data_IF_056039979536
#
_entry.id   IF_056039979536
#
_cell.length_a   1.000
_cell.length_b   1.000
_cell.length_c   1.000
_cell.angle_alpha   90.00
_cell.angle_beta   90.00
_cell.angle_gamma   90.00
#
_symmetry.space_group_name_H-M   'P 1'
#
loop_
_entity.id
_entity.type
_entity.pdbx_description
1 polymer ?
#
# COMPACT_ATOMS: atom_id res chain seq x y z
N UNK A 1 17.77 17.34 -2.06
CA UNK A 1 19.17 17.25 -3.15
C UNK A 1 19.16 19.14 -3.44
N UNK A 2 20.25 19.53 -4.20
CA UNK A 2 19.90 20.95 -4.38
C UNK A 2 19.33 21.89 -4.61
N UNK A 3 18.22 20.92 -5.28
CA UNK A 3 16.56 21.44 -6.28
C UNK A 3 15.80 21.37 -4.81
N UNK A 4 16.28 21.38 -3.88
CA UNK A 4 15.16 21.03 -2.50
C UNK A 4 15.12 19.71 -2.16
N UNK A 5 13.11 19.14 -1.64
CA UNK A 5 13.26 17.92 -1.40
C UNK A 5 13.28 16.88 -2.43
N UNK A 6 14.06 16.22 -3.00
CA UNK A 6 14.08 15.52 -4.32
C UNK A 6 15.65 14.76 -4.15
N UNK A 7 15.62 13.70 -4.52
CA UNK A 7 16.75 12.80 -5.26
C UNK A 7 17.15 13.40 -6.34
N UNK A 8 18.71 13.47 -6.65
CA UNK A 8 18.80 14.10 -8.03
C UNK A 8 19.98 13.39 -8.94
N UNK A 9 20.35 12.94 -9.34
CA UNK A 9 18.85 11.77 -10.27
C UNK A 9 18.06 11.16 -9.06
N UNK A 10 16.72 10.96 -9.84
CA UNK A 10 15.52 10.29 -8.88
C UNK A 10 15.54 9.22 -9.53
N UNK A 11 15.82 8.69 -10.89
CA UNK A 11 15.82 7.14 -10.90
C UNK A 11 17.16 7.14 -12.11
N UNK A 12 17.81 6.09 -11.50
CA UNK A 12 19.18 5.52 -12.29
C UNK A 12 19.19 4.40 -12.75
N UNK A 13 20.08 3.92 -13.35
CA UNK A 13 20.19 2.36 -13.70
C UNK A 13 21.84 1.93 -13.40
N UNK A 14 22.03 1.18 -12.20
CA UNK A 14 23.01 0.27 -11.91
C UNK A 14 22.69 -1.23 -12.08
N UNK A 15 24.21 -1.59 -12.19
CA UNK A 15 24.35 -3.12 -12.43
C UNK A 15 24.90 -3.71 -11.47
N UNK A 16 24.66 -5.08 -10.94
CA UNK A 16 25.27 -5.98 -9.76
C UNK A 16 26.70 -5.64 -9.55
N UNK A 17 27.15 -5.18 -8.37
CA UNK A 17 28.08 -4.72 -7.91
C UNK A 17 28.43 -3.43 -7.97
N UNK A 18 27.87 -2.58 -8.61
CA UNK A 18 27.90 -1.48 -8.77
C UNK A 18 27.59 -0.76 -7.35
N UNK A 19 28.10 0.68 -6.96
CA UNK A 19 27.95 1.27 -6.03
C UNK A 19 26.98 2.76 -6.18
N UNK A 20 26.26 2.85 -5.63
CA UNK A 20 25.57 4.48 -5.67
C UNK A 20 26.07 5.26 -4.36
N UNK A 21 26.23 6.75 -4.30
CA UNK A 21 26.25 7.20 -3.45
C UNK A 21 25.73 8.42 -3.25
N UNK A 22 25.16 8.10 -1.75
CA UNK A 22 24.22 9.66 -1.93
C UNK A 22 25.14 10.81 -1.22
N UNK A 23 25.40 11.74 -2.06
CA UNK A 23 25.80 12.87 -1.16
C UNK A 23 24.66 13.67 -0.45
N UNK A 24 24.33 14.17 0.77
CA UNK A 24 23.78 14.57 1.16
C UNK A 24 23.34 15.95 1.44
N UNK A 25 22.61 16.48 1.21
CA UNK A 25 22.72 18.75 1.21
C UNK A 25 22.03 19.09 2.37
N UNK A 26 22.04 20.32 2.14
CA UNK A 26 21.68 21.14 3.78
C UNK A 26 20.15 20.32 4.60
N UNK A 27 19.71 20.64 5.59
CA UNK A 27 19.14 19.61 6.53
C UNK A 27 18.88 18.64 6.47
N UNK A 28 17.58 17.89 7.02
CA UNK A 28 18.04 16.74 7.21
C UNK A 28 16.61 15.60 6.52
N UNK A 29 17.82 14.48 5.71
CA UNK A 29 17.21 13.72 5.17
C UNK A 29 17.84 12.22 5.58
N UNK A 30 17.20 11.47 4.66
CA UNK A 30 17.34 9.78 4.79
C UNK A 30 17.34 8.96 3.27
N UNK A 31 17.95 7.83 2.78
CA UNK A 31 18.12 7.07 1.83
C UNK A 31 17.57 5.45 2.64
N UNK A 32 16.13 5.64 2.96
CA UNK A 32 15.40 4.54 2.87
C UNK A 32 14.87 3.90 2.04
N UNK A 33 15.13 2.42 1.81
CA UNK A 33 14.27 1.32 1.02
C UNK A 33 12.80 1.48 1.72
N UNK A 34 12.27 0.99 0.53
CA UNK A 34 10.17 0.84 0.55
C UNK A 34 10.37 -0.06 -0.33
N UNK A 35 9.17 -0.59 0.08
CA UNK A 35 8.53 -1.28 -1.26
C UNK A 35 8.17 -0.42 -2.09
N UNK A 36 7.48 -1.14 -3.35
CA UNK A 36 6.92 -0.48 -4.75
C UNK A 36 5.30 0.01 -3.95
N UNK A 37 4.43 -0.81 -3.26
CA UNK A 37 3.75 -0.58 -2.92
C UNK A 37 3.02 0.10 -1.65
N UNK A 38 4.51 0.71 -0.71
CA UNK A 38 3.92 1.04 0.33
C UNK A 38 5.14 2.03 0.19
N UNK A 39 5.37 2.86 -0.26
CA UNK A 39 6.22 4.41 -0.99
C UNK A 39 7.13 4.87 0.48
N UNK A 40 6.56 5.16 1.14
CA UNK A 40 6.96 6.04 2.80
C UNK A 40 6.87 5.15 3.53
N UNK A 41 7.04 3.26 3.50
CA UNK A 41 7.07 3.02 4.63
C UNK A 41 8.21 2.23 4.70
N UNK A 42 9.79 2.57 5.43
CA UNK A 42 10.62 1.46 6.07
C UNK A 42 10.19 -0.12 5.13
N UNK A 43 11.14 -0.47 4.75
CA UNK A 43 10.71 -1.73 4.33
C UNK A 43 11.54 -2.74 5.24
N UNK A 44 10.55 -3.87 5.97
CA UNK A 44 10.71 -4.50 7.11
C UNK A 44 10.23 -5.41 6.48
N UNK A 45 11.05 -6.99 6.18
CA UNK A 45 10.45 -8.18 6.13
C UNK A 45 10.32 -9.10 7.24
N UNK A 46 9.25 -8.93 8.38
CA UNK A 46 9.13 -9.54 9.47
C UNK A 46 9.11 -11.02 9.34
N UNK A 47 8.76 -11.83 8.12
CA UNK A 47 9.74 -13.23 8.15
C UNK A 47 10.36 -13.74 7.73
N UNK A 48 11.48 -12.75 7.20
CA UNK A 48 13.14 -13.76 6.48
C UNK A 48 13.61 -12.38 7.88
N UNK A 49 13.60 -11.69 9.18
CA UNK A 49 13.77 -10.90 9.35
C UNK A 49 15.02 -10.04 9.01
N UNK A 50 14.57 -9.81 8.12
CA UNK A 50 15.69 -8.84 6.68
C UNK A 50 14.76 -7.88 7.13
N UNK A 51 15.63 -6.16 7.17
CA UNK A 51 14.75 -5.16 6.66
C UNK A 51 15.69 -4.69 5.58
N UNK A 52 15.35 -3.60 4.89
CA UNK A 52 15.35 -2.84 3.41
C UNK A 52 16.81 -2.19 4.18
N UNK A 53 17.54 -1.73 3.41
CA UNK A 53 18.69 -0.41 3.83
C UNK A 53 18.02 0.70 4.00
N UNK A 54 18.94 1.46 5.07
CA UNK A 54 18.72 2.70 5.44
C UNK A 54 19.60 3.64 6.01
N UNK A 55 19.96 4.52 5.47
CA UNK A 55 20.99 5.45 5.73
C UNK A 55 20.84 6.48 7.19
N UNK A 56 19.68 5.91 8.17
CA UNK A 56 19.56 6.82 8.76
C UNK A 56 19.47 8.13 8.63
N UNK A 57 19.14 9.43 9.60
CA UNK A 57 18.82 10.85 9.29
C UNK A 57 20.33 11.31 9.33
N UNK A 58 20.45 11.99 8.58
CA UNK A 58 21.79 12.74 7.96
C UNK A 58 21.55 14.59 8.09
N UNK A 59 21.85 14.78 9.26
CA UNK A 59 21.78 16.52 9.10
C UNK A 59 22.87 17.24 8.47
N UNK A 60 22.65 18.38 7.79
CA UNK A 60 23.40 18.69 7.10
C UNK A 60 23.07 20.17 7.02
N UNK A 61 24.43 21.19 7.99
CA UNK A 61 24.07 22.78 8.41
C UNK A 61 24.16 23.29 7.37
N UNK A 62 23.34 24.80 7.48
CA UNK A 62 23.22 25.29 6.07
C UNK A 62 24.49 25.94 5.40
N UNK A 63 25.64 26.28 6.10
CA UNK A 63 26.98 26.69 5.67
C UNK A 63 28.19 25.54 5.20
N UNK A 64 27.32 24.51 5.44
CA UNK A 64 28.38 23.40 4.94
C UNK A 64 29.27 23.25 3.55
N UNK A 65 30.42 23.30 3.67
CA UNK A 65 30.92 23.88 2.43
C UNK A 65 31.10 22.35 1.69
N UNK A 66 30.83 22.03 0.26
CA UNK A 66 30.25 21.04 -0.45
C UNK A 66 31.03 20.10 -0.80
N UNK A 67 32.79 20.06 -0.40
CA UNK A 67 33.40 19.41 0.03
C UNK A 67 33.94 18.30 1.15
N UNK A 68 32.58 18.93 2.13
CA UNK A 68 33.07 18.22 3.22
C UNK A 68 31.15 17.88 3.64
N UNK A 69 30.24 17.51 2.52
CA UNK A 69 28.81 17.71 2.78
C UNK A 69 28.82 15.59 2.97
N UNK A 70 28.03 15.11 4.11
CA UNK A 70 28.25 13.55 4.21
C UNK A 70 27.57 12.84 2.97
N UNK A 71 28.11 11.54 2.60
CA UNK A 71 27.44 10.98 1.95
C UNK A 71 27.21 9.70 2.76
N UNK A 72 26.31 8.35 2.02
CA UNK A 72 26.09 7.06 2.39
C UNK A 72 26.21 6.27 1.17
N UNK A 73 26.76 5.32 0.99
CA UNK A 73 26.86 4.13 0.06
C UNK A 73 26.29 3.22 -0.01
N UNK A 74 25.72 2.91 -1.19
CA UNK A 74 24.49 1.33 -1.02
C UNK A 74 25.71 0.41 -2.60
N UNK A 75 26.11 -0.67 -1.80
CA UNK A 75 26.31 -1.49 -2.96
C UNK A 75 24.96 -1.77 -3.50
N UNK A 76 25.09 -1.74 -4.96
CA UNK A 76 23.89 -2.55 -5.32
C UNK A 76 24.30 -4.42 -5.62
N UNK A 77 23.24 -5.32 -5.16
CA UNK A 77 23.68 -6.92 -4.93
C UNK A 77 22.59 -7.36 -5.68
N UNK A 78 21.21 -6.74 -5.98
CA UNK A 78 20.07 -7.00 -6.79
C UNK A 78 20.13 -6.76 -8.16
N UNK A 79 19.56 -7.20 -9.35
CA UNK A 79 19.02 -6.19 -10.61
C UNK A 79 17.45 -6.24 -10.99
N UNK A 80 17.01 -6.42 -9.64
CA UNK A 80 15.37 -5.99 -9.59
C UNK A 80 15.10 -4.62 -9.05
N UNK A 81 14.18 -4.00 -9.39
CA UNK A 81 14.25 -2.43 -8.97
C UNK A 81 13.93 -2.13 -7.26
N UNK A 82 14.69 -1.37 -6.91
CA UNK A 82 15.27 -0.56 -5.36
C UNK A 82 14.54 0.76 -5.42
N UNK A 83 13.66 0.73 -4.64
CA UNK A 83 12.86 1.78 -4.55
C UNK A 83 13.08 2.35 -3.23
N UNK A 84 13.14 3.59 -2.93
CA UNK A 84 13.63 4.24 -1.66
C UNK A 84 12.87 5.95 -1.29
N UNK A 85 12.91 6.32 -0.43
CA UNK A 85 12.00 7.53 0.38
C UNK A 85 12.93 8.30 1.07
N UNK A 86 12.00 9.49 1.22
CA UNK A 86 13.19 10.33 3.02
C UNK A 86 12.02 9.92 3.61
N UNK A 87 12.25 9.59 4.80
CA UNK A 87 11.77 9.91 5.95
C UNK A 87 11.39 10.58 7.02
N UNK A 88 12.10 11.67 6.85
CA UNK A 88 11.58 13.21 7.01
C UNK A 88 9.81 13.49 6.71
N UNK A 89 9.43 13.75 7.94
CA UNK A 89 7.73 14.10 7.92
C UNK A 89 7.51 14.89 6.76
N UNK A 90 6.81 14.90 6.23
CA UNK A 90 6.11 14.95 4.51
C UNK A 90 7.06 14.92 3.24
N UNK A 91 8.46 14.75 4.08
CA UNK A 91 9.18 14.63 2.39
C UNK A 91 9.06 13.44 1.55
N UNK A 92 8.76 12.65 1.96
CA UNK A 92 8.05 11.16 0.69
C UNK A 92 6.95 11.60 0.30
N UNK A 93 5.68 12.04 0.86
CA UNK A 93 4.24 12.36 0.25
C UNK A 93 4.47 13.84 -0.25
N UNK A 94 5.34 14.54 -0.06
CA UNK A 94 5.85 15.82 -1.24
C UNK A 94 6.76 15.35 -2.41
N UNK A 95 6.96 14.10 -2.97
CA UNK A 95 7.49 13.11 -3.85
C UNK A 95 9.21 13.09 -3.43
N UNK A 96 9.68 12.90 -2.57
CA UNK A 96 10.71 12.82 -2.62
C UNK A 96 11.38 10.91 -1.98
N UNK A 97 11.18 10.47 -3.33
CA UNK A 97 11.39 9.38 -3.55
C UNK A 97 12.44 8.94 -4.48
N UNK A 98 12.96 7.89 -4.57
CA UNK A 98 13.90 7.77 -5.81
C UNK A 98 13.68 6.11 -6.04
N UNK A 99 14.71 5.62 -7.41
CA UNK A 99 14.55 4.16 -7.88
C UNK A 99 15.95 3.76 -8.24
N UNK A 100 16.40 2.89 -8.16
CA UNK A 100 17.59 1.99 -8.86
C UNK A 100 16.64 1.18 -9.41
N UNK A 101 17.09 0.74 -11.02
CA UNK A 101 16.53 0.19 -11.73
C UNK A 101 15.11 0.27 -12.19
N UNK A 102 14.34 1.37 -11.98
CA UNK A 102 12.80 0.95 -12.13
C UNK A 102 12.54 0.74 -13.40
N UNK A 103 11.71 -0.32 -13.77
CA UNK A 103 11.16 -0.58 -14.63
C UNK A 103 11.07 0.89 -15.88
N UNK A 104 10.80 0.86 -17.06
CA UNK A 104 10.84 1.70 -18.50
C UNK A 104 9.28 1.96 -19.08
N UNK A 105 8.82 1.06 -18.75
CA UNK A 105 7.10 1.21 -18.98
C UNK A 105 6.29 0.14 -17.94
N UNK A 106 4.93 -0.58 -18.53
CA UNK A 106 3.84 -1.36 -17.26
C UNK A 106 3.74 -0.20 -16.11
N UNK A 107 3.37 -1.26 -15.39
CA UNK A 107 2.54 -0.73 -14.04
C UNK A 107 3.24 -0.19 -12.83
N UNK A 108 4.55 -0.61 -12.52
CA UNK A 108 5.39 -0.22 -11.87
C UNK A 108 6.68 0.28 -12.41
N UNK A 109 6.58 1.44 -12.68
CA UNK A 109 7.46 2.74 -13.30
C UNK A 109 7.98 3.37 -12.12
N UNK A 110 9.33 4.41 -12.47
CA UNK A 110 9.17 5.42 -11.38
C UNK A 110 7.90 6.53 -11.28
N UNK A 111 7.92 6.76 -12.18
CA UNK A 111 6.43 7.77 -12.31
C UNK A 111 5.36 7.34 -11.50
N UNK A 112 5.32 6.44 -11.57
CA UNK A 112 3.96 5.55 -10.59
C UNK A 112 4.21 5.33 -9.33
N UNK A 113 5.48 5.10 -9.10
CA UNK A 113 6.07 4.92 -7.73
C UNK A 113 5.90 6.65 -6.97
N UNK A 114 6.13 7.29 -8.05
CA UNK A 114 6.24 8.80 -7.59
C UNK A 114 4.82 9.60 -7.09
N UNK A 115 3.79 8.86 -7.77
CA UNK A 115 2.40 9.32 -7.65
C UNK A 115 1.75 8.38 -6.27
N UNK A 116 2.49 7.33 -6.53
CA UNK A 116 1.56 6.52 -5.06
C UNK A 116 2.04 7.36 -3.82
N UNK A 117 3.86 7.51 -3.46
CA UNK A 117 3.94 8.61 -2.34
C UNK A 117 3.22 9.74 -2.04
N UNK A 118 2.87 10.35 -2.92
CA UNK A 118 2.34 11.65 -3.22
C UNK A 118 1.19 11.88 -2.27
N UNK A 119 0.03 10.83 -2.89
CA UNK A 119 -1.20 9.85 -2.66
C UNK A 119 -1.12 10.05 -1.41
N UNK A 120 -0.19 9.21 -0.42
CA UNK A 120 0.06 9.03 1.04
C UNK A 120 -0.26 10.38 1.77
N UNK A 121 0.11 11.92 1.50
CA UNK A 121 -0.14 13.16 2.01
C UNK A 121 -1.48 13.42 2.55
N UNK A 122 -2.32 12.72 1.95
CA UNK A 122 -3.62 12.92 2.70
C UNK A 122 -3.79 11.78 3.91
N UNK A 123 -3.45 11.01 4.35
CA UNK A 123 -3.65 10.07 5.31
C UNK A 123 -2.53 10.25 6.62
N UNK A 124 -2.28 11.17 7.19
CA UNK A 124 -2.27 11.51 8.81
C UNK A 124 -1.43 10.41 9.38
N UNK A 125 0.07 10.03 9.31
CA UNK A 125 0.68 8.94 10.40
C UNK A 125 -0.30 8.06 11.18
N UNK A 126 -0.81 7.25 11.19
CA UNK A 126 -1.11 7.18 12.46
C UNK A 126 0.03 6.52 13.38
N UNK A 127 0.49 7.50 14.56
CA UNK A 127 1.36 7.39 15.37
C UNK A 127 0.74 6.24 16.16
N UNK A 128 1.36 5.10 16.80
CA UNK A 128 1.55 4.22 17.96
C UNK A 128 1.26 3.09 17.36
N UNK A 129 1.71 2.15 17.00
CA UNK A 129 1.02 0.93 16.54
C UNK A 129 0.47 -0.42 17.79
N UNK A 130 -0.88 -0.25 17.95
CA UNK A 130 -1.09 -0.39 18.77
C UNK A 130 -0.49 -2.19 18.44
N UNK A 131 -0.42 -3.73 19.37
CA UNK A 131 -0.69 -4.87 19.23
C UNK A 131 -1.51 -5.28 18.64
N UNK A 132 -1.25 -6.29 17.60
CA UNK A 132 -2.63 -7.18 17.64
C UNK A 132 -3.01 -7.81 17.97
N UNK A 133 -4.74 -7.54 18.30
CA UNK A 133 -5.57 -8.24 19.31
C UNK A 133 -5.28 -9.88 19.39
N UNK A 134 -4.47 -10.55 19.79
CA UNK A 134 -4.77 -12.22 19.93
C UNK A 134 -6.05 -12.33 20.11
N UNK A 135 -6.67 -13.24 19.35
CA UNK A 135 -8.14 -13.60 19.72
C UNK A 135 -8.63 -14.37 18.94
N UNK A 136 -8.07 -15.41 18.17
CA UNK A 136 -8.67 -16.55 17.44
C UNK A 136 -9.65 -17.33 18.37
N UNK A 137 -10.89 -17.57 17.23
CA UNK A 137 -11.89 -18.36 18.22
C UNK A 137 -11.85 -19.86 17.37
N UNK A 138 -11.52 -20.87 18.30
CA UNK A 138 -11.10 -22.27 18.18
C UNK A 138 -11.90 -22.73 17.02
N UNK A 139 -11.53 -23.72 15.65
CA UNK A 139 -12.37 -24.63 14.96
C UNK A 139 -12.16 -26.19 16.15
N UNK A 140 -13.98 -26.63 16.75
CA UNK A 140 -13.97 -27.91 17.05
C UNK A 140 -13.86 -28.70 16.18
N UNK A 141 -13.40 -29.70 16.49
CA UNK A 141 -12.94 -31.16 16.27
C UNK A 141 -14.07 -32.08 16.17
N UNK A 142 -14.15 -33.17 15.25
CA UNK A 142 -14.73 -34.50 15.11
C UNK A 142 -15.54 -34.41 14.18
N UNK A 143 -15.44 -35.02 12.94
CA UNK A 143 -15.21 -36.95 12.41
C UNK A 143 -16.48 -36.64 11.83
N UNK A 144 -16.24 -38.30 10.65
CA UNK A 144 -15.64 -39.15 10.42
C UNK A 144 -15.00 -39.17 9.15
N UNK A 145 -14.11 -40.61 9.17
CA UNK A 145 -13.57 -40.53 8.02
C UNK A 145 -14.32 -41.32 6.14
N UNK A 146 -13.69 -41.73 5.59
CA UNK A 146 -14.15 -41.89 4.04
C UNK A 146 -14.60 -43.00 3.55
N UNK A 147 -15.16 -43.35 2.32
CA UNK A 147 -15.17 -44.38 1.71
C UNK A 147 -15.23 -44.14 0.06
N UNK A 148 -14.29 -44.53 -0.86
CA UNK A 148 -14.42 -44.94 -2.02
C UNK A 148 -14.83 -45.41 -2.93
N UNK A 149 -15.33 -45.01 -4.09
CA UNK A 149 -15.09 -46.54 -5.10
C UNK A 149 -16.09 -46.10 -6.21
N UNK A 150 -16.21 -45.78 -7.39
CA UNK A 150 -16.29 -46.81 -8.42
C UNK A 150 -17.59 -45.91 -9.85
N UNK A 151 -16.98 -45.91 -10.83
CA UNK A 151 -17.89 -46.25 -11.73
C UNK A 151 -18.99 -45.54 -12.42
N UNK A 152 -19.50 -44.74 -13.79
CA UNK A 152 -19.85 -44.12 -14.65
C UNK A 152 -20.40 -45.76 -15.33
N UNK A 153 -21.59 -44.86 -16.32
CA UNK A 153 -22.24 -43.87 -16.92
C UNK A 153 -23.84 -44.41 -17.22
N UNK A 154 -24.57 -43.38 -17.56
CA UNK A 154 -25.90 -42.71 -18.46
C UNK A 154 -27.09 -43.04 -18.41
N UNK A 155 -28.20 -42.40 -18.96
CA UNK A 155 -29.23 -42.04 -19.85
C UNK A 155 -30.64 -42.40 -18.92
N UNK A 156 -31.67 -41.48 -19.15
CA UNK A 156 -33.11 -41.37 -19.08
C UNK A 156 -33.80 -40.83 -17.90
N UNK A 157 -35.48 -40.31 -18.03
CA UNK A 157 -35.71 -39.93 -19.55
C UNK A 157 -37.29 -39.28 -18.50
N UNK A 158 -38.01 -38.30 -19.28
CA UNK A 158 -39.38 -38.00 -19.13
C UNK A 158 -40.27 -37.59 -17.86
N UNK A 159 -40.59 -36.35 -18.62
CA UNK A 159 -41.52 -35.35 -17.46
C UNK A 159 -42.68 -36.13 -18.01
N UNK A 160 -44.18 -35.24 -17.51
CA UNK A 160 -44.18 -34.40 -16.19
C UNK A 160 -45.98 -34.67 -15.67
N UNK A 161 -46.32 -33.51 -15.25
CA UNK A 161 -48.12 -33.23 -14.48
C UNK A 161 -47.78 -33.10 -13.19
N UNK A 162 -49.29 -32.34 -12.53
CA UNK A 162 -50.44 -31.33 -13.21
C UNK A 162 -50.87 -30.72 -11.66
N UNK A 163 -51.95 -29.86 -11.33
CA UNK A 163 -52.83 -29.30 -10.57
C UNK A 163 -52.00 -28.83 -9.62
N UNK A 164 -52.61 -27.26 -9.30
CA UNK A 164 -53.82 -26.57 -9.33
C UNK A 164 -53.69 -26.23 -8.09
N UNK A 165 -54.56 -24.58 -8.52
CA UNK A 165 -56.24 -23.68 -7.92
C UNK A 165 -55.40 -23.10 -6.63
N UNK A 166 -55.63 -21.51 -6.37
CA UNK A 166 -55.83 -20.75 -5.52
C UNK A 166 -57.08 -20.78 -5.45
N UNK A 167 -58.16 -19.60 -4.19
CA UNK A 167 -57.26 -18.42 -4.00
C UNK A 167 -58.10 -18.05 -2.48
N UNK A 168 -57.68 -16.96 -1.90
CA UNK A 168 -58.47 -15.84 -0.48
C UNK A 168 -57.76 -15.30 0.24
N UNK A 169 -57.65 -13.64 0.13
CA UNK A 169 -58.55 -12.57 0.25
C UNK A 169 -58.46 -12.24 1.72
N UNK A 170 -58.40 -11.14 2.06
CA UNK A 170 -58.80 -10.09 3.13
C UNK A 170 -58.23 -9.34 4.80
N UNK A 171 -57.79 -8.11 4.70
CA UNK A 171 -57.56 -7.52 5.56
C UNK A 171 -56.81 -6.27 5.75
N UNK A 172 -56.87 -4.96 5.58
CA UNK A 172 -56.85 -3.59 5.91
C UNK A 172 -57.47 -3.03 6.84
N UNK A 173 -57.22 -2.12 7.81
CA UNK A 173 -56.77 -0.72 7.77
C UNK A 173 -55.88 0.01 8.90
N UNK A 174 -55.81 1.02 9.29
CA UNK A 174 -55.57 2.29 8.32
C UNK A 174 -54.28 3.33 8.82
N UNK A 175 -54.01 4.45 8.06
CA UNK A 175 -53.68 5.65 8.39
C UNK A 175 -52.62 6.58 9.09
N UNK A 176 -52.47 7.59 8.46
CA UNK A 176 -51.82 8.98 9.36
C UNK A 176 -50.28 9.10 9.19
N UNK A 177 -49.99 9.94 8.33
CA UNK A 177 -49.81 11.07 8.63
C UNK A 177 -48.49 11.83 9.02
N UNK A 178 -46.94 12.66 8.72
CA UNK A 178 -47.09 13.47 7.25
C UNK A 178 -45.72 14.14 7.32
N UNK A 179 -45.52 14.69 6.05
CA UNK A 179 -44.61 15.50 5.84
C UNK A 179 -43.95 16.63 6.22
N UNK A 180 -42.80 17.30 6.71
CA UNK A 180 -42.40 18.62 6.75
C UNK A 180 -41.91 19.12 4.96
N UNK A 181 -41.80 19.91 4.64
CA UNK A 181 -41.47 20.16 3.36
C UNK A 181 -39.88 21.78 3.85
N UNK A 182 -39.79 21.92 3.20
CA UNK A 182 -38.43 22.59 2.96
C UNK A 182 -37.98 24.67 2.89
N UNK A 183 -36.43 24.82 3.01
CA UNK A 183 -35.91 25.63 2.06
C UNK A 183 -35.46 26.97 3.56
N UNK A 184 -34.56 27.42 3.68
CA UNK A 184 -34.10 28.54 4.29
C UNK A 184 -34.35 29.95 3.34
N UNK A 185 -34.33 30.98 3.96
CA UNK A 185 -34.00 32.52 3.59
C UNK A 185 -33.52 33.23 4.90
N UNK A 186 -32.56 33.97 4.16
CA UNK A 186 -31.37 34.97 4.20
C UNK A 186 -31.42 35.89 5.76
N UNK A 187 -30.54 37.01 6.38
CA UNK A 187 -29.93 37.24 7.30
C UNK A 187 -30.82 38.73 7.36
N UNK A 188 -30.72 39.54 8.18
CA UNK A 188 -29.96 40.96 8.34
C UNK A 188 -28.99 40.47 9.40
#
# INVERSE_FOLDING_TARGET
GEKGRIYTPNNIKAAINDTVTFMFQIKNHTVTQSAFAEPCTHLVNMTSNQSGFRSGFVPVAAMTPMGEMPSWTLRVDVSTPLWFFCEQVSHCSSGMVGAINAPDAGDKTFEAFLKSAESQGGAAPAEGGAPPAEGGAAPAEGGAAPAEGGAAPAEGGAAPAEGGAAPAEGGAPPAGGGAPPAEGGAAP
#
